data_IF_640894812479
#
_entry.id   IF_640894812479
#
_cell.length_a   1.000
_cell.length_b   1.000
_cell.length_c   1.000
_cell.angle_alpha   90.00
_cell.angle_beta   90.00
_cell.angle_gamma   90.00
#
_symmetry.space_group_name_H-M   'P 1'
#
loop_
_entity.id
_entity.type
_entity.pdbx_description
1 polymer ?
#
# COMPACT_ATOMS: atom_id res chain seq x y z
N UNK A 1 -17.52 37.77 0.86
CA UNK A 1 -17.24 37.24 1.41
C UNK A 1 -16.25 35.85 1.20
N UNK A 2 -14.75 35.52 1.59
CA UNK A 2 -14.60 34.48 0.70
C UNK A 2 -14.67 33.20 1.02
N UNK A 3 -14.97 32.75 0.24
CA UNK A 3 -15.65 30.83 0.69
C UNK A 3 -14.09 29.76 -0.09
N UNK A 4 -13.84 28.79 0.76
CA UNK A 4 -13.17 27.86 0.59
C UNK A 4 -13.92 26.27 -0.29
N UNK A 5 -13.82 26.43 -1.25
CA UNK A 5 -13.87 24.88 -1.75
C UNK A 5 -13.58 23.60 -1.48
N UNK A 6 -14.15 22.80 -1.00
CA UNK A 6 -13.16 21.51 -0.40
C UNK A 6 -13.98 20.17 -1.25
N UNK A 7 -13.41 19.21 -1.64
CA UNK A 7 -13.77 18.29 -2.09
C UNK A 7 -13.88 16.92 -1.67
N UNK A 8 -14.86 15.97 -0.67
CA UNK A 8 -15.26 15.49 -0.40
C UNK A 8 -14.97 13.95 -0.64
N UNK A 9 -14.59 12.62 -0.53
CA UNK A 9 -14.37 11.40 -1.00
C UNK A 9 -16.00 11.32 -0.30
N UNK A 10 -17.33 10.35 -1.46
CA UNK A 10 -18.24 9.79 -1.14
C UNK A 10 -18.82 9.22 -2.01
N UNK A 11 -18.81 7.92 -1.54
CA UNK A 11 -18.73 6.74 -2.46
C UNK A 11 -17.88 6.01 -3.54
N UNK A 12 -18.43 6.42 -4.44
CA UNK A 12 -17.69 6.64 -6.08
C UNK A 12 -17.24 7.68 -6.18
N UNK A 13 -17.93 8.95 -5.77
CA UNK A 13 -17.56 9.92 -6.21
C UNK A 13 -16.89 11.19 -5.23
N UNK A 14 -16.90 12.30 -5.65
CA UNK A 14 -16.66 13.28 -4.45
C UNK A 14 -17.61 14.25 -4.49
N UNK A 15 -17.79 14.38 -3.29
CA UNK A 15 -19.03 16.07 -3.14
C UNK A 15 -18.19 17.52 -2.88
N UNK A 16 -18.65 18.29 -4.08
CA UNK A 16 -18.20 19.66 -3.52
C UNK A 16 -19.09 20.75 -2.73
N UNK A 17 -18.32 20.72 -1.52
CA UNK A 17 -18.89 21.73 -0.18
C UNK A 17 -18.03 23.00 -0.59
N UNK A 18 -18.83 23.97 -0.27
CA UNK A 18 -18.33 25.52 -0.48
C UNK A 18 -18.20 25.76 1.42
N UNK A 19 -17.09 26.04 1.92
CA UNK A 19 -17.36 26.61 3.52
C UNK A 19 -16.73 28.15 3.55
N UNK A 20 -17.58 28.72 4.22
CA UNK A 20 -16.67 30.41 4.38
C UNK A 20 -15.50 30.74 5.20
N UNK A 21 -14.49 30.93 4.28
CA UNK A 21 -12.94 30.40 4.83
C UNK A 21 -13.04 31.42 6.43
N UNK A 22 -13.62 31.85 6.61
CA UNK A 22 -13.69 32.01 8.42
C UNK A 22 -14.47 31.33 9.30
N UNK A 23 -14.92 29.99 8.96
CA UNK A 23 -15.27 28.97 9.58
C UNK A 23 -14.23 27.87 9.16
N UNK A 24 -13.35 28.18 8.47
CA UNK A 24 -11.81 27.07 8.54
C UNK A 24 -11.10 27.35 9.71
N UNK A 25 -10.98 26.55 10.69
CA UNK A 25 -9.90 26.18 11.69
C UNK A 25 -8.43 25.91 10.98
N UNK A 26 -8.48 24.43 10.11
CA UNK A 26 -7.55 23.55 9.56
C UNK A 26 -8.48 22.74 8.51
N UNK A 27 -7.54 22.27 7.29
CA UNK A 27 -7.92 21.31 6.35
C UNK A 27 -6.84 20.27 6.94
N UNK A 28 -7.32 19.24 7.81
CA UNK A 28 -6.05 17.66 8.00
C UNK A 28 -6.16 17.12 6.32
N UNK A 29 -4.82 16.81 6.26
CA UNK A 29 -4.65 15.78 5.31
C UNK A 29 -3.71 14.85 4.93
N UNK A 30 -3.77 13.82 4.87
CA UNK A 30 -2.49 12.84 4.80
C UNK A 30 -1.03 13.34 3.96
N UNK A 31 -0.59 12.65 4.30
CA UNK A 31 1.23 13.42 4.23
C UNK A 31 1.06 12.24 2.88
N UNK A 32 1.33 13.12 1.80
CA UNK A 32 1.52 12.52 0.23
C UNK A 32 2.77 11.19 0.12
N UNK A 33 3.23 10.28 0.05
CA UNK A 33 4.00 9.44 0.00
C UNK A 33 4.28 9.56 -1.61
N UNK A 34 5.84 9.10 -2.41
CA UNK A 34 6.07 8.90 -3.45
C UNK A 34 5.21 7.67 -3.99
N UNK A 35 4.67 7.52 -5.21
CA UNK A 35 4.44 6.56 -6.08
C UNK A 35 5.73 6.04 -6.25
N UNK A 36 5.63 4.10 -6.21
CA UNK A 36 6.15 3.27 -6.46
C UNK A 36 6.07 3.20 -8.11
N UNK A 37 7.04 3.50 -8.44
CA UNK A 37 7.35 3.55 -10.35
C UNK A 37 7.47 2.17 -10.45
N UNK A 38 7.86 1.29 -10.04
CA UNK A 38 8.15 -0.43 -10.80
C UNK A 38 7.81 -1.32 -9.35
N UNK A 39 6.57 -1.59 -8.68
CA UNK A 39 6.20 -2.58 -7.95
C UNK A 39 6.83 -3.64 -7.75
N UNK A 40 7.40 -4.61 -9.15
CA UNK A 40 8.01 -5.56 -9.30
C UNK A 40 9.22 -5.64 -8.58
N UNK A 41 9.74 -4.31 -9.05
CA UNK A 41 11.51 -4.12 -8.58
C UNK A 41 11.66 -3.89 -6.92
N UNK A 42 10.43 -2.88 -6.39
CA UNK A 42 10.59 -2.49 -5.51
C UNK A 42 10.57 -4.05 -4.06
N UNK A 43 8.87 -4.38 -4.56
CA UNK A 43 9.18 -6.21 -4.32
C UNK A 43 10.17 -6.78 -4.23
N UNK A 44 10.45 -7.51 -5.43
CA UNK A 44 12.18 -8.05 -5.35
C UNK A 44 13.26 -7.06 -4.53
N UNK A 45 13.41 -6.05 -4.56
CA UNK A 45 14.59 -5.54 -3.76
C UNK A 45 13.88 -4.89 -2.00
N UNK A 46 12.77 -5.31 -1.66
CA UNK A 46 12.68 -5.81 -0.45
C UNK A 46 13.11 -6.56 0.14
N UNK A 47 12.64 -7.94 -0.93
CA UNK A 47 12.88 -9.48 -0.43
C UNK A 47 14.32 -9.59 -0.65
N UNK A 48 15.38 -8.58 -1.04
CA UNK A 48 16.64 -8.94 -1.31
C UNK A 48 17.63 -8.38 -0.32
N UNK A 49 16.57 -7.07 0.41
CA UNK A 49 16.91 -6.86 1.52
C UNK A 49 16.19 -6.65 2.78
N UNK A 50 16.38 -7.66 3.77
CA UNK A 50 15.32 -7.81 4.82
C UNK A 50 15.84 -6.98 6.04
N UNK A 51 14.85 -6.45 6.65
CA UNK A 51 15.06 -5.59 7.86
C UNK A 51 15.01 -6.55 9.25
N UNK A 52 16.26 -7.02 9.74
CA UNK A 52 16.36 -7.72 10.92
C UNK A 52 15.97 -9.36 11.14
N UNK A 53 16.05 -9.66 9.94
CA UNK A 53 16.12 -11.21 9.56
C UNK A 53 16.92 -11.63 8.32
N UNK A 54 17.23 -12.91 8.28
CA UNK A 54 17.81 -13.25 7.45
C UNK A 54 16.64 -13.62 5.96
N UNK A 55 17.12 -13.67 4.75
CA UNK A 55 16.67 -13.55 3.50
C UNK A 55 15.66 -15.35 2.83
N UNK A 56 14.16 -14.59 2.73
CA UNK A 56 13.56 -15.56 2.53
C UNK A 56 14.33 -17.30 2.04
N UNK A 57 14.62 -17.31 1.16
CA UNK A 57 15.51 -18.63 0.56
C UNK A 57 16.24 -19.25 1.68
N UNK A 58 16.86 -18.45 2.84
CA UNK A 58 17.74 -19.13 3.75
C UNK A 58 17.07 -19.67 5.10
N UNK A 59 15.89 -19.19 5.29
CA UNK A 59 14.60 -19.40 5.99
C UNK A 59 14.15 -20.57 5.95
N UNK A 60 13.53 -20.86 4.42
CA UNK A 60 12.79 -21.86 4.24
C UNK A 60 13.99 -23.09 3.71
N UNK A 61 13.44 -24.16 3.66
CA UNK A 61 14.20 -24.91 2.72
C UNK A 61 12.98 -26.12 2.22
N UNK A 62 13.32 -27.11 1.26
CA UNK A 62 12.70 -28.09 0.49
C UNK A 62 11.53 -28.37 1.72
N UNK A 63 11.57 -28.85 2.11
CA UNK A 63 11.17 -29.64 3.57
C UNK A 63 9.94 -28.89 4.37
N UNK A 64 9.96 -27.59 4.04
CA UNK A 64 9.62 -26.75 5.34
C UNK A 64 7.90 -26.75 4.77
N UNK A 65 6.90 -26.77 6.05
CA UNK A 65 5.28 -26.82 5.18
C UNK A 65 5.32 -24.97 5.39
N UNK A 66 4.88 -24.46 4.13
CA UNK A 66 5.05 -22.77 4.46
C UNK A 66 3.36 -22.28 4.38
N UNK A 67 2.84 -21.62 5.10
CA UNK A 67 1.93 -20.75 4.98
C UNK A 67 2.15 -19.29 4.80
N UNK A 68 1.54 -18.83 3.72
CA UNK A 68 1.67 -17.27 3.03
C UNK A 68 -0.04 -17.02 3.86
N UNK A 69 0.36 -15.68 4.41
CA UNK A 69 -1.13 -14.90 5.64
C UNK A 69 -1.12 -13.85 4.34
N UNK A 70 -2.22 -13.72 3.35
CA UNK A 70 -2.48 -12.34 2.65
C UNK A 70 -3.62 -12.15 3.60
N UNK A 71 -3.95 -10.41 3.06
CA UNK A 71 -5.47 -9.85 3.36
C UNK A 71 -6.21 -10.05 2.48
N UNK A 72 -7.44 -9.70 3.49
CA UNK A 72 -8.60 -10.26 2.49
C UNK A 72 -9.27 -9.31 1.26
N UNK A 73 -10.10 -9.38 0.62
CA UNK A 73 -10.66 -8.61 -0.35
C UNK A 73 -11.00 -7.04 -0.08
N UNK A 74 -11.35 -6.41 1.21
CA UNK A 74 -11.46 -5.60 1.48
C UNK A 74 -10.40 -4.55 1.79
N UNK A 75 -9.10 -5.11 1.82
CA UNK A 75 -7.59 -4.00 1.61
C UNK A 75 -7.48 -3.50 0.40
N UNK A 76 -6.67 -2.76 0.37
CA UNK A 76 -6.31 -2.25 -1.00
C UNK A 76 -5.05 -2.83 -1.91
N UNK A 77 -4.73 -4.03 -0.53
CA UNK A 77 -2.87 -4.54 -1.20
C UNK A 77 -2.80 -5.17 -2.16
N UNK A 78 -2.36 -4.82 -3.22
CA UNK A 78 -1.93 -5.34 -4.59
C UNK A 78 -1.41 -7.28 -4.63
N UNK A 79 -2.18 -8.12 -3.63
CA UNK A 79 -1.81 -9.01 -3.92
C UNK A 79 -1.60 -9.91 -4.92
N UNK A 80 -2.31 -9.75 -5.83
CA UNK A 80 -2.09 -10.05 -7.23
C UNK A 80 -0.65 -9.79 -7.67
N UNK A 81 -0.14 -9.02 -7.13
CA UNK A 81 1.09 -8.58 -8.12
C UNK A 81 2.33 -9.02 -6.98
N UNK A 82 2.02 -9.16 -5.63
CA UNK A 82 3.51 -8.94 -4.46
C UNK A 82 3.26 -10.66 -4.37
N UNK A 83 2.13 -11.43 -4.39
CA UNK A 83 2.09 -12.80 -4.18
C UNK A 83 3.07 -13.93 -5.70
N UNK A 84 2.97 -13.40 -6.57
CA UNK A 84 3.99 -14.16 -7.82
C UNK A 84 5.17 -14.43 -7.72
N UNK A 85 5.71 -12.90 -7.04
CA UNK A 85 7.16 -12.35 -6.53
C UNK A 85 7.46 -13.34 -5.63
N UNK A 86 6.86 -13.64 -4.27
CA UNK A 86 7.27 -14.70 -3.69
C UNK A 86 7.42 -16.02 -3.37
N UNK A 87 5.85 -16.62 -4.14
CA UNK A 87 6.34 -17.99 -4.83
C UNK A 87 7.00 -18.11 -5.46
N UNK A 88 7.75 -17.15 -6.65
CA UNK A 88 8.77 -17.85 -7.61
C UNK A 88 9.73 -17.91 -6.77
N UNK A 89 10.27 -16.84 -5.21
CA UNK A 89 11.05 -17.41 -4.49
C UNK A 89 11.31 -18.66 -3.92
N UNK A 90 9.91 -18.75 -3.39
CA UNK A 90 9.84 -20.15 -2.69
C UNK A 90 9.88 -21.73 -3.47
N UNK A 91 9.62 -21.77 -4.70
CA UNK A 91 9.67 -22.66 -5.88
C UNK A 91 10.96 -22.59 -6.61
N UNK A 92 11.68 -22.18 -6.11
CA UNK A 92 13.12 -21.66 -7.37
C UNK A 92 13.91 -23.38 -6.71
#
# INVERSE_FOLDING_TARGET
>A
MSSTEIRLRYGSSFQKIEVPSNNIVALAKARSLPTIANLDFAVSNALDNPIGSEKLEKIVSPKSKVTIIIDDITRPTPTNKILPIILKRLFQ
#
